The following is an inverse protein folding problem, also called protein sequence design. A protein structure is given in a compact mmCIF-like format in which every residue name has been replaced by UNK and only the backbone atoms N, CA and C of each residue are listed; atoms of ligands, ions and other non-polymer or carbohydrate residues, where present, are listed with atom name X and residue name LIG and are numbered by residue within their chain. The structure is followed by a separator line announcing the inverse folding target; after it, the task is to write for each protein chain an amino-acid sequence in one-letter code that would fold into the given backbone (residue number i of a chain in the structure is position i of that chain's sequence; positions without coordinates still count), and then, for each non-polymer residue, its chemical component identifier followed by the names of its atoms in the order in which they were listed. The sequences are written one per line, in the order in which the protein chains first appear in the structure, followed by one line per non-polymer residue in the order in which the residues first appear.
data_IF_019171710029
#
_entry.id   IF_019171710029
#
_cell.length_a   1.000
_cell.length_b   1.000
_cell.length_c   1.000
_cell.angle_alpha   90.00
_cell.angle_beta   90.00
_cell.angle_gamma   90.00
#
_symmetry.space_group_name_H-M   'P 1'
#
loop_
_entity.id
_entity.type
_entity.pdbx_description
1 polymer ?
#
# COMPACT_ATOMS: atom_id res chain seq x y z
N UNK A 1 28.79 23.35 29.77
CA UNK A 1 28.32 22.67 29.49
C UNK A 1 26.48 23.43 29.12
N UNK A 2 26.69 22.01 27.81
CA UNK A 2 25.45 22.49 26.84
C UNK A 2 24.06 22.00 27.11
N UNK A 3 23.17 22.52 28.10
CA UNK A 3 21.55 22.12 27.71
C UNK A 3 20.80 22.42 26.62
N UNK A 4 20.82 21.28 25.89
CA UNK A 4 19.67 21.36 24.83
C UNK A 4 18.32 21.37 25.24
N UNK A 5 17.51 22.44 24.68
CA UNK A 5 15.89 23.02 24.73
C UNK A 5 15.30 21.59 24.27
N UNK A 6 14.83 20.90 25.47
CA UNK A 6 13.94 19.88 25.07
C UNK A 6 12.56 20.28 25.14
N UNK A 7 11.82 20.38 24.00
CA UNK A 7 10.30 20.35 23.95
C UNK A 7 9.51 19.52 24.37
N UNK A 8 8.29 19.70 25.05
CA UNK A 8 7.28 19.08 25.84
C UNK A 8 7.06 17.55 24.85
N UNK A 9 6.57 18.16 23.56
CA UNK A 9 6.32 16.71 22.87
C UNK A 9 7.58 15.74 22.73
N UNK A 10 8.62 16.51 22.66
CA UNK A 10 9.99 15.17 22.56
C UNK A 10 9.87 14.31 23.89
N UNK A 11 9.40 15.50 25.34
CA UNK A 11 9.35 14.49 25.86
C UNK A 11 8.68 13.07 26.11
N UNK A 12 7.43 13.69 25.82
CA UNK A 12 6.04 12.76 25.92
C UNK A 12 6.38 11.73 24.93
N UNK A 13 6.96 11.83 23.61
CA UNK A 13 7.55 10.50 23.07
C UNK A 13 8.49 9.58 23.36
N UNK A 14 9.47 10.11 23.72
CA UNK A 14 10.85 9.60 24.36
C UNK A 14 9.87 8.59 25.65
N UNK A 15 9.05 9.46 26.66
CA UNK A 15 8.87 8.70 27.62
C UNK A 15 7.74 7.38 27.43
N UNK A 16 6.65 7.57 26.01
CA UNK A 16 6.11 6.37 25.72
C UNK A 16 7.22 5.07 25.49
N UNK A 17 8.11 5.72 25.04
CA UNK A 17 8.85 4.53 24.31
C UNK A 17 9.56 3.76 25.46
N UNK A 18 10.01 4.64 26.85
CA UNK A 18 10.26 3.85 27.44
C UNK A 18 10.05 2.60 28.61
N UNK A 19 8.39 3.01 28.55
CA UNK A 19 7.83 2.00 29.22
C UNK A 19 7.70 0.77 28.48
N UNK A 20 8.08 0.79 27.26
CA UNK A 20 8.00 -0.67 26.30
C UNK A 20 9.40 -1.53 26.60
N UNK A 21 10.38 -0.35 27.23
CA UNK A 21 11.93 -0.87 27.19
C UNK A 21 11.92 -0.71 28.66
N UNK A 22 10.98 -2.44 29.59
CA UNK A 22 11.40 -2.61 30.25
C UNK A 22 13.06 -3.00 31.32
N UNK A 23 13.21 -2.16 32.26
CA UNK A 23 14.55 -2.69 32.77
C UNK A 23 14.76 -3.64 33.52
N UNK A 24 15.37 -4.46 32.73
CA UNK A 24 16.10 -5.45 32.77
C UNK A 24 17.19 -5.40 34.11
N UNK A 25 16.21 -5.16 35.43
CA UNK A 25 17.11 -5.42 36.50
C UNK A 25 16.02 -6.00 37.48
N UNK A 26 16.57 -7.36 37.79
CA UNK A 26 17.73 -8.34 38.46
C UNK A 26 17.84 -9.44 39.00
N UNK A 27 18.69 -10.24 37.56
CA UNK A 27 19.09 -11.46 38.54
C UNK A 27 20.32 -11.19 38.55
N UNK A 28 21.07 -11.27 39.33
CA UNK A 28 22.73 -11.28 39.73
C UNK A 28 22.60 -12.98 39.56
N UNK A 29 23.43 -14.13 39.05
CA UNK A 29 24.05 -14.70 39.73
C UNK A 29 25.29 -15.15 37.96
N UNK A 30 26.52 -15.18 38.62
CA UNK A 30 27.81 -15.68 38.25
C UNK A 30 27.54 -15.90 36.41
N UNK A 31 28.98 -14.75 36.29
CA UNK A 31 30.52 -15.89 35.13
C UNK A 31 29.78 -16.29 33.97
N UNK A 32 29.87 -15.16 32.95
CA UNK A 32 30.31 -16.22 31.66
C UNK A 32 29.38 -15.92 30.77
N UNK A 33 29.99 -14.57 29.20
CA UNK A 33 29.19 -14.25 28.21
C UNK A 33 29.14 -15.36 27.42
N UNK A 34 28.40 -15.51 26.51
CA UNK A 34 28.25 -16.20 25.51
C UNK A 34 29.53 -16.06 24.70
N UNK A 35 30.68 -17.42 24.88
CA UNK A 35 31.46 -17.85 24.19
C UNK A 35 31.06 -18.83 23.13
N UNK A 36 31.07 -18.32 21.92
CA UNK A 36 30.13 -19.08 20.32
C UNK A 36 31.56 -20.04 20.60
N UNK A 37 31.29 -21.58 21.03
CA UNK A 37 31.85 -22.71 20.67
C UNK A 37 32.01 -23.42 19.77
N UNK A 38 32.38 -23.43 18.94
CA UNK A 38 32.86 -24.35 17.26
C UNK A 38 32.86 -25.61 17.88
N UNK A 39 32.38 -26.64 18.51
CA UNK A 39 32.86 -27.79 18.72
C UNK A 39 32.62 -28.70 17.31
N UNK A 40 33.10 -28.56 16.34
CA UNK A 40 33.40 -29.37 15.29
C UNK A 40 33.18 -31.31 15.76
N UNK A 41 31.97 -31.55 15.86
CA UNK A 41 31.72 -33.15 16.45
C UNK A 41 31.75 -33.78 14.85
N UNK A 42 32.78 -34.47 14.48
CA UNK A 42 33.07 -35.66 13.99
C UNK A 42 31.56 -36.40 12.73
N UNK A 43 31.09 -36.28 11.50
CA UNK A 43 31.38 -37.62 11.25
C UNK A 43 30.63 -38.49 11.39
N UNK A 44 30.23 -39.79 11.56
CA UNK A 44 30.04 -41.05 11.44
C UNK A 44 29.25 -41.51 13.01
N UNK A 45 27.93 -41.34 12.80
CA UNK A 45 27.02 -42.48 13.63
C UNK A 45 25.87 -42.91 12.55
N UNK A 46 26.89 -44.20 12.02
CA UNK A 46 25.80 -44.90 11.03
C UNK A 46 24.70 -45.64 12.11
N UNK A 47 23.40 -45.80 11.16
CA UNK A 47 22.08 -46.54 11.31
C UNK A 47 21.24 -46.21 11.86
N UNK A 48 20.15 -45.54 11.43
CA UNK A 48 18.57 -45.30 11.32
C UNK A 48 18.10 -44.93 10.34
N UNK A 49 18.08 -45.81 9.45
CA UNK A 49 16.65 -46.11 8.26
C UNK A 49 15.44 -45.67 9.06
N UNK A 50 14.92 -44.52 8.16
CA UNK A 50 13.63 -44.20 8.42
C UNK A 50 12.76 -43.17 7.68
N UNK A 51 13.04 -42.78 6.43
CA UNK A 51 12.74 -41.91 5.06
C UNK A 51 11.59 -42.77 4.57
N UNK A 52 10.16 -42.21 5.04
CA UNK A 52 9.43 -42.45 4.53
C UNK A 52 9.49 -42.14 3.22
N UNK A 53 9.22 -42.65 2.15
CA UNK A 53 8.64 -42.02 0.91
C UNK A 53 7.27 -41.61 0.92
N UNK A 54 7.56 -40.19 0.44
CA UNK A 54 6.45 -39.27 -0.41
C UNK A 54 5.64 -40.36 -1.47
N UNK A 55 4.39 -40.84 -0.56
CA UNK A 55 3.53 -41.65 -2.20
C UNK A 55 3.14 -40.22 -2.88
N UNK A 56 3.41 -40.69 -4.23
CA UNK A 56 2.75 -39.75 -5.32
C UNK A 56 1.31 -40.69 -5.52
N UNK A 57 -0.13 -40.39 -4.66
CA UNK A 57 -1.26 -40.81 -4.85
C UNK A 57 -2.47 -39.46 -4.58
N UNK A 58 -2.78 -39.12 -5.77
CA UNK A 58 -4.22 -37.99 -6.26
C UNK A 58 -4.65 -37.71 -4.76
N UNK A 59 -4.92 -36.88 -4.48
CA UNK A 59 -6.11 -36.57 -4.07
C UNK A 59 -6.71 -34.71 -4.70
N UNK A 60 -7.04 -34.32 -5.90
CA UNK A 60 -7.45 -33.25 -6.10
C UNK A 60 -8.69 -32.30 -4.95
N UNK A 61 -8.09 -32.73 -4.11
CA UNK A 61 -9.00 -31.73 -3.20
C UNK A 61 -8.87 -30.20 -3.50
N UNK A 62 -10.23 -29.32 -3.51
CA UNK A 62 -9.75 -27.71 -3.84
C UNK A 62 -9.03 -26.95 -2.88
N UNK A 63 -7.55 -27.33 -3.21
CA UNK A 63 -6.72 -26.39 -2.55
C UNK A 63 -7.25 -24.76 -2.79
N UNK A 64 -8.05 -24.26 -1.89
CA UNK A 64 -8.58 -22.49 -1.49
C UNK A 64 -7.12 -22.10 -0.90
N UNK A 65 -5.73 -22.18 -1.48
CA UNK A 65 -5.02 -21.96 -0.79
C UNK A 65 -3.86 -21.41 -1.85
N UNK A 66 -3.35 -21.87 -3.06
CA UNK A 66 -2.53 -21.05 -4.18
C UNK A 66 -2.30 -19.31 -3.42
N UNK A 67 -1.63 -19.62 -2.74
CA UNK A 67 -0.62 -17.98 -2.58
C UNK A 67 -0.53 -18.18 -4.04
N UNK A 68 -0.82 -16.93 -5.04
CA UNK A 68 -0.22 -16.13 -6.36
C UNK A 68 1.19 -15.27 -6.05
N UNK A 69 2.10 -16.29 -5.35
CA UNK A 69 3.33 -15.36 -4.61
C UNK A 69 3.97 -14.49 -5.90
N UNK A 70 3.61 -14.43 -7.06
CA UNK A 70 4.17 -14.29 -7.86
C UNK A 70 3.22 -12.97 -8.80
N UNK A 71 2.32 -12.69 -8.36
CA UNK A 71 1.19 -11.57 -9.24
C UNK A 71 0.46 -10.37 -7.80
N UNK A 72 0.71 -9.47 -8.06
CA UNK A 72 0.01 -8.46 -7.29
C UNK A 72 -1.62 -8.89 -6.87
N UNK A 73 -1.56 -8.60 -5.98
CA UNK A 73 -3.51 -8.54 -5.39
C UNK A 73 -4.10 -7.82 -6.19
N UNK A 74 -5.09 -8.40 -6.62
CA UNK A 74 -6.14 -7.89 -7.56
C UNK A 74 -6.34 -6.60 -7.54
N UNK A 75 -6.56 -5.80 -5.98
CA UNK A 75 -6.49 -4.35 -5.60
C UNK A 75 -5.71 -3.40 -5.89
N UNK A 76 -4.53 -3.86 -6.49
CA UNK A 76 -3.65 -3.40 -6.71
C UNK A 76 -3.73 -2.64 -8.46
N UNK A 77 -4.31 -3.33 -9.36
CA UNK A 77 -4.61 -3.27 -10.39
C UNK A 77 -5.57 -2.07 -10.27
N UNK A 78 -7.04 -2.07 -9.53
CA UNK A 78 -7.52 -1.39 -9.25
C UNK A 78 -7.27 0.15 -9.06
N UNK A 79 -6.15 0.15 -8.26
CA UNK A 79 -5.75 0.91 -7.50
C UNK A 79 -5.09 1.87 -8.15
N UNK A 80 -3.56 1.18 -9.33
CA UNK A 80 -3.25 1.56 -10.23
C UNK A 80 -4.31 2.37 -11.38
N UNK A 81 -5.45 2.00 -11.58
CA UNK A 81 -6.06 2.43 -12.35
C UNK A 81 -7.03 3.58 -12.50
N UNK A 82 -7.62 3.65 -11.02
CA UNK A 82 -7.89 4.75 -10.49
C UNK A 82 -7.01 6.30 -9.92
N UNK A 83 -5.75 5.87 -9.71
CA UNK A 83 -4.62 6.42 -10.43
C UNK A 83 -4.98 7.27 -11.51
N UNK A 84 -4.43 6.36 -12.19
CA UNK A 84 -4.31 6.57 -14.32
C UNK A 84 -5.26 7.89 -14.21
N UNK A 85 -6.72 7.24 -14.08
CA UNK A 85 -8.07 7.90 -13.96
C UNK A 85 -8.29 9.25 -13.48
N UNK A 86 -7.80 9.42 -12.21
CA UNK A 86 -7.67 10.81 -11.61
C UNK A 86 -6.27 11.67 -12.35
N UNK A 87 -5.21 10.89 -12.62
CA UNK A 87 -4.47 11.66 -13.42
C UNK A 87 -4.74 12.22 -14.72
N UNK A 88 -5.49 11.05 -15.45
CA UNK A 88 -6.64 12.22 -16.64
C UNK A 88 -7.65 13.07 -16.48
N UNK A 89 -7.98 12.90 -15.55
CA UNK A 89 -9.16 14.17 -14.96
C UNK A 89 -8.53 15.30 -14.70
N UNK A 90 -7.22 15.37 -14.01
CA UNK A 90 -6.39 16.40 -13.90
C UNK A 90 -5.67 17.35 -15.20
N UNK A 91 -5.61 16.72 -15.77
CA UNK A 91 -5.05 16.99 -17.66
C UNK A 91 -6.21 17.32 -18.04
N UNK A 92 -7.52 16.77 -18.16
CA UNK A 92 -8.58 17.66 -19.20
C UNK A 92 -9.16 18.65 -18.31
N UNK A 93 -9.22 19.10 -16.99
CA UNK A 93 -9.40 19.58 -15.81
C UNK A 93 -8.44 21.25 -16.94
N UNK A 94 -7.08 20.65 -16.67
CA UNK A 94 -5.99 21.86 -17.25
C UNK A 94 -6.58 22.02 -18.32
N UNK A 95 -6.80 21.35 -19.04
CA UNK A 95 -7.22 21.77 -21.44
C UNK A 95 -8.72 22.78 -20.69
N UNK A 96 -10.00 22.00 -19.90
CA UNK A 96 -10.49 22.95 -19.46
C UNK A 96 -10.71 24.12 -19.56
N UNK A 97 -9.83 24.13 -18.32
CA UNK A 97 -9.16 25.72 -18.15
C UNK A 97 -9.09 26.71 -19.26
N UNK A 98 -7.92 26.41 -20.03
CA UNK A 98 -7.43 27.03 -21.66
C UNK A 98 -8.48 26.90 -22.34
N UNK A 99 -9.48 26.01 -22.60
CA UNK A 99 -10.81 26.32 -23.23
C UNK A 99 -11.35 27.56 -22.60
N UNK A 100 -11.60 27.79 -21.45
CA UNK A 100 -12.63 28.37 -20.98
C UNK A 100 -11.83 29.87 -20.60
N UNK A 101 -10.49 30.13 -20.62
CA UNK A 101 -10.01 31.31 -21.20
C UNK A 101 -10.07 31.85 -22.45
N UNK A 102 -10.03 30.83 -23.90
CA UNK A 102 -9.80 30.77 -24.85
C UNK A 102 -11.05 31.70 -25.38
N UNK A 103 -12.35 30.88 -24.42
CA UNK A 103 -13.53 30.93 -24.67
C UNK A 103 -14.05 32.78 -24.33
N UNK A 104 -13.24 32.96 -23.49
CA UNK A 104 -13.48 34.39 -22.92
C UNK A 104 -12.54 35.97 -23.67
N UNK A 105 -11.66 35.31 -24.63
CA UNK A 105 -11.03 36.25 -25.41
C UNK A 105 -11.87 36.52 -26.45
N UNK A 106 -11.82 37.86 -26.59
CA UNK A 106 -12.76 38.52 -27.81
C UNK A 106 -11.74 38.22 -29.26
N UNK A 107 -12.92 37.22 -29.76
CA UNK A 107 -12.77 36.87 -31.02
C UNK A 107 -13.66 36.59 -32.29
N UNK A 108 -13.18 36.85 -33.34
CA UNK A 108 -14.29 37.08 -34.22
C UNK A 108 -14.81 35.93 -35.02
N UNK A 109 -14.75 35.18 -34.61
CA UNK A 109 -15.53 33.62 -34.56
C UNK A 109 -16.77 33.66 -33.99
N UNK A 110 -17.65 32.36 -34.21
CA UNK A 110 -18.93 31.71 -33.56
C UNK A 110 -18.26 31.11 -32.34
N UNK A 111 -18.11 31.41 -31.17
CA UNK A 111 -17.82 30.91 -30.00
C UNK A 111 -18.36 29.39 -29.28
N UNK A 112 -19.27 29.05 -30.41
CA UNK A 112 -19.89 27.43 -30.74
C UNK A 112 -18.95 26.62 -30.62
N UNK A 113 -17.49 26.69 -31.08
CA UNK A 113 -16.67 25.17 -31.31
C UNK A 113 -15.95 25.38 -29.71
N UNK A 114 -15.89 26.18 -29.31
CA UNK A 114 -15.05 26.17 -27.91
C UNK A 114 -16.12 26.13 -26.65
N UNK A 115 -17.19 26.33 -26.74
CA UNK A 115 -18.50 26.33 -26.09
C UNK A 115 -18.76 24.68 -26.52
N UNK A 116 -18.63 24.07 -27.39
CA UNK A 116 -18.63 22.30 -27.67
C UNK A 116 -17.70 21.52 -27.36
N UNK A 117 -16.47 21.97 -27.07
CA UNK A 117 -14.83 21.38 -26.80
C UNK A 117 -15.39 21.94 -24.91
N UNK A 118 -15.97 23.16 -24.47
CA UNK A 118 -16.23 23.12 -22.73
C UNK A 118 -16.94 21.73 -22.69
N UNK A 119 -18.28 21.79 -23.50
CA UNK A 119 -19.13 20.37 -23.03
C UNK A 119 -18.72 18.85 -23.09
N UNK A 120 -17.80 18.74 -23.85
CA UNK A 120 -17.37 17.39 -24.67
C UNK A 120 -16.04 17.12 -23.47
N UNK A 121 -15.42 18.09 -23.25
CA UNK A 121 -14.29 18.01 -21.95
C UNK A 121 -15.15 17.68 -20.37
N UNK A 122 -15.96 18.46 -20.42
CA UNK A 122 -16.83 18.55 -18.97
C UNK A 122 -17.23 17.24 -18.89
N UNK A 123 -18.00 16.68 -19.53
CA UNK A 123 -18.75 15.37 -19.74
C UNK A 123 -17.63 14.27 -19.38
N UNK A 124 -16.41 14.00 -20.07
CA UNK A 124 -15.68 13.57 -19.99
C UNK A 124 -14.66 13.33 -18.62
N UNK A 125 -14.34 14.50 -18.33
CA UNK A 125 -14.19 14.52 -16.65
C UNK A 125 -14.49 13.98 -15.83
N UNK A 126 -16.40 14.37 -15.78
CA UNK A 126 -17.24 13.61 -15.31
C UNK A 126 -17.31 12.31 -15.09
N UNK A 127 -17.06 11.82 -16.29
CA UNK A 127 -17.19 10.20 -16.72
C UNK A 127 -16.11 9.41 -16.20
N UNK A 128 -14.65 10.58 -16.31
CA UNK A 128 -13.26 9.57 -15.44
C UNK A 128 -13.65 9.70 -13.98
N UNK A 129 -13.96 10.46 -13.14
CA UNK A 129 -14.40 10.92 -12.24
C UNK A 129 -15.12 9.81 -11.20
N UNK A 130 -16.70 9.69 -12.34
CA UNK A 130 -17.40 8.40 -11.82
C UNK A 130 -17.15 7.24 -11.82
N UNK A 131 -16.38 6.72 -12.85
CA UNK A 131 -15.64 5.41 -12.96
C UNK A 131 -14.58 5.09 -12.23
N UNK A 132 -13.71 6.47 -11.42
CA UNK A 132 -12.89 6.09 -10.59
C UNK A 132 -13.85 6.28 -9.46
N UNK A 133 -14.84 7.15 -8.92
CA UNK A 133 -15.81 6.51 -7.72
C UNK A 133 -16.00 4.92 -7.66
N UNK A 134 -16.32 4.93 -8.88
CA UNK A 134 -16.99 2.96 -8.50
C UNK A 134 -16.18 1.95 -8.37
N UNK A 135 -15.27 2.54 -8.82
CA UNK A 135 -14.24 1.41 -8.72
C UNK A 135 -13.08 1.52 -7.18
N UNK A 136 -13.10 2.63 -6.77
CA UNK A 136 -13.11 3.20 -5.34
C UNK A 136 -13.69 2.54 -4.04
N UNK A 137 -15.44 2.80 -4.20
CA UNK A 137 -16.48 1.92 -3.78
C UNK A 137 -16.11 0.54 -4.12
N UNK A 138 -15.78 -0.35 -4.77
CA UNK A 138 -15.90 -1.82 -4.85
C UNK A 138 -14.49 -2.15 -4.43
N UNK A 139 -13.31 -1.58 -4.50
CA UNK A 139 -11.95 -1.65 -3.85
C UNK A 139 -12.49 -2.07 -2.11
N UNK A 140 -13.27 -0.70 -1.56
CA UNK A 140 -13.64 -1.33 -0.18
C UNK A 140 -14.46 -2.41 0.55
N UNK A 141 -15.18 -3.04 -0.69
CA UNK A 141 -16.11 -3.97 -1.08
C UNK A 141 -14.85 -5.55 -1.13
N UNK A 142 -14.23 -5.58 -1.45
CA UNK A 142 -13.41 -7.00 -1.47
C UNK A 142 -11.83 -6.81 -0.93
N UNK A 143 -12.25 -6.43 0.55
CA UNK A 143 -10.98 -6.98 1.30
C UNK A 143 -10.81 -7.74 1.82
N UNK A 144 -9.78 -8.47 1.32
CA UNK A 144 -8.92 -9.84 2.19
C UNK A 144 -8.66 -9.24 3.47
N UNK A 145 -9.15 -10.52 4.57
CA UNK A 145 -8.38 -9.92 6.02
C UNK A 145 -6.93 -9.57 5.99
N UNK A 146 -6.10 -10.10 5.95
CA UNK A 146 -4.93 -9.47 5.93
C UNK A 146 -4.74 -8.71 4.77
N UNK A 147 -4.49 -8.04 3.82
CA UNK A 147 -4.70 -6.71 3.16
C UNK A 147 -5.11 -5.91 3.66
N UNK A 148 -6.10 -6.04 4.38
CA UNK A 148 -7.25 -4.67 4.92
C UNK A 148 -7.09 -3.74 5.04
N UNK A 149 -5.50 -3.33 6.18
CA UNK A 149 -5.22 -1.83 6.53
C UNK A 149 -4.63 -1.42 4.94
N UNK A 150 -3.64 -2.14 3.90
CA UNK A 150 -3.18 -1.73 3.41
C UNK A 150 -4.20 -0.54 2.38
N UNK A 151 -5.39 -1.85 2.32
CA UNK A 151 -5.84 -1.53 0.95
C UNK A 151 -7.19 -0.25 1.38
N UNK A 152 -7.30 -0.25 2.91
CA UNK A 152 -8.05 0.93 3.59
C UNK A 152 -6.99 2.35 3.36
N UNK A 153 -6.30 2.62 3.56
CA UNK A 153 -4.73 3.44 3.31
C UNK A 153 -4.59 3.82 2.70
N UNK A 154 -4.77 2.92 1.25
CA UNK A 154 -4.99 3.13 -0.30
C UNK A 154 -6.10 3.90 -1.09
N UNK A 155 -7.24 3.48 -0.44
CA UNK A 155 -8.84 3.97 -0.55
C UNK A 155 -8.36 5.25 0.33
N UNK A 156 -8.07 5.54 1.37
CA UNK A 156 -7.89 7.05 1.59
C UNK A 156 -7.35 7.82 0.88
N UNK A 157 -6.15 7.10 0.79
CA UNK A 157 -5.25 8.43 -0.33
C UNK A 157 -5.65 8.66 -1.56
N UNK A 158 -6.73 7.75 -2.23
CA UNK A 158 -7.13 7.96 -3.52
C UNK A 158 -8.50 8.90 -3.39
N UNK A 159 -9.62 8.44 -2.34
CA UNK A 159 -10.61 9.31 -1.90
C UNK A 159 -9.82 10.82 -1.41
N UNK A 160 -8.80 11.23 -1.19
CA UNK A 160 -8.33 12.84 -0.97
C UNK A 160 -7.61 13.17 -2.20
N UNK A 161 -7.59 12.11 -3.39
CA UNK A 161 -6.71 12.71 -4.41
C UNK A 161 -7.75 13.08 -5.47
N UNK A 162 -9.38 12.11 -5.48
CA UNK A 162 -9.97 12.84 -6.38
C UNK A 162 -11.09 14.02 -5.57
#
# INVERSE_FOLDING_TARGET
MATRNRTVQYKKTRDAVKSVRAPLSSSASSSGGPVIEMVNASFLRSNRSSYAPLSTEEDPGPSSGAFTIGLPPSWVDDSEEIAANIQRAKAKMAELAKAHSKALMPSFGDGKEDQRAIEVLTKEITDLLRKSEKRLRNLSNNGSSEDSTLQKNVQRSLATDL
#
